data_IF_276054089447
#
_entry.id   IF_276054089447
#
_cell.length_a   1.000
_cell.length_b   1.000
_cell.length_c   1.000
_cell.angle_alpha   90.00
_cell.angle_beta   90.00
_cell.angle_gamma   90.00
#
_symmetry.space_group_name_H-M   'P 1'
#
loop_
_entity.id
_entity.type
_entity.pdbx_description
1 polymer ?
#
# COMPACT_ATOMS: atom_id res chain seq x y z
N UNK A 1 9.86 -14.89 9.14
CA UNK A 1 10.58 -14.29 10.57
C UNK A 1 9.62 -12.67 10.30
N UNK A 2 9.07 -12.37 8.95
CA UNK A 2 8.77 -10.91 9.18
C UNK A 2 7.43 -11.10 9.51
N UNK A 3 6.37 -11.89 9.08
CA UNK A 3 5.04 -12.15 9.13
C UNK A 3 4.84 -12.31 11.07
N UNK A 4 5.26 -13.03 11.58
CA UNK A 4 5.54 -13.58 13.17
C UNK A 4 5.83 -11.99 13.90
N UNK A 5 6.82 -11.33 13.15
CA UNK A 5 7.19 -9.99 13.93
C UNK A 5 5.95 -9.16 13.81
N UNK A 6 5.52 -9.11 12.62
CA UNK A 6 4.05 -8.10 12.42
C UNK A 6 2.94 -8.51 13.15
N UNK A 7 2.59 -9.83 13.18
CA UNK A 7 1.38 -10.46 13.85
C UNK A 7 1.58 -9.82 15.52
N UNK A 8 2.66 -10.16 15.98
CA UNK A 8 3.29 -9.80 17.34
C UNK A 8 3.29 -8.33 17.53
N UNK A 9 3.47 -7.49 16.77
CA UNK A 9 3.21 -6.14 17.13
C UNK A 9 1.78 -5.98 17.44
N UNK A 10 1.45 -6.45 17.07
CA UNK A 10 -0.83 -6.44 17.22
C UNK A 10 -1.23 -7.03 18.38
N UNK A 11 -0.06 -7.86 18.57
CA UNK A 11 -0.61 -8.82 19.54
C UNK A 11 -1.79 -8.24 20.89
N UNK A 12 -0.94 -7.14 21.41
CA UNK A 12 -1.47 -6.61 22.82
C UNK A 12 -3.03 -5.78 21.93
N UNK A 13 -3.79 -5.37 20.97
CA UNK A 13 -4.81 -5.40 20.23
C UNK A 13 -5.61 -6.40 20.79
N UNK A 14 -5.67 -7.43 19.65
CA UNK A 14 -5.91 -9.17 20.30
C UNK A 14 -6.34 -9.17 20.84
N UNK A 15 -4.96 -9.52 21.80
CA UNK A 15 -5.21 -9.79 23.34
C UNK A 15 -6.63 -9.51 24.23
N UNK A 16 -6.87 -7.93 24.24
CA UNK A 16 -7.63 -6.90 24.28
C UNK A 16 -8.87 -8.00 24.47
N UNK A 17 -8.87 -7.79 23.01
CA UNK A 17 -10.35 -8.50 22.24
C UNK A 17 -10.81 -9.41 22.40
N UNK A 18 -10.18 -10.62 22.68
CA UNK A 18 -10.40 -11.72 22.81
C UNK A 18 -10.54 -12.23 24.55
N UNK A 19 -9.86 -11.46 25.69
CA UNK A 19 -10.13 -11.11 26.69
C UNK A 19 -11.72 -10.41 27.11
N UNK A 20 -12.25 -9.15 26.22
CA UNK A 20 -13.50 -9.01 26.41
C UNK A 20 -14.78 -10.00 26.30
N UNK A 21 -13.98 -10.16 25.22
CA UNK A 21 -15.12 -11.63 24.46
C UNK A 21 -15.72 -13.07 25.51
N UNK A 22 -14.23 -13.42 26.07
CA UNK A 22 -14.34 -14.63 26.89
C UNK A 22 -14.89 -14.65 27.99
N UNK A 23 -14.79 -13.15 28.67
CA UNK A 23 -15.53 -12.56 29.94
C UNK A 23 -16.75 -12.61 29.86
N UNK A 24 -17.43 -11.69 28.97
CA UNK A 24 -19.12 -11.55 28.56
C UNK A 24 -20.25 -12.47 28.28
N UNK A 25 -19.36 -13.17 27.41
CA UNK A 25 -20.20 -14.10 26.14
C UNK A 25 -19.65 -15.30 26.24
N UNK A 26 -19.82 -16.13 26.54
CA UNK A 26 -19.36 -17.50 26.66
C UNK A 26 -20.04 -18.22 25.18
N UNK A 27 -20.11 -17.48 24.44
CA UNK A 27 -20.82 -17.91 23.07
C UNK A 27 -19.16 -17.91 22.06
N UNK A 28 -19.03 -19.30 22.02
CA UNK A 28 -17.92 -19.75 21.29
C UNK A 28 -17.93 -18.78 19.51
N UNK A 29 -19.02 -18.72 19.34
CA UNK A 29 -19.49 -18.99 17.85
C UNK A 29 -18.90 -17.31 18.04
N UNK A 30 -18.74 -16.17 18.48
CA UNK A 30 -17.95 -14.68 18.59
C UNK A 30 -16.59 -15.34 18.82
N UNK A 31 -15.63 -15.94 19.28
CA UNK A 31 -14.24 -16.27 19.24
C UNK A 31 -14.23 -17.09 18.26
N UNK A 32 -14.75 -18.12 17.56
CA UNK A 32 -14.74 -18.79 16.54
C UNK A 32 -14.80 -17.82 15.34
N UNK A 33 -15.52 -16.95 14.92
CA UNK A 33 -15.47 -15.23 14.02
C UNK A 33 -14.10 -14.85 13.81
N UNK A 34 -13.83 -14.41 15.45
CA UNK A 34 -13.11 -13.08 15.41
C UNK A 34 -11.67 -14.30 15.10
N UNK A 35 -11.51 -15.69 15.64
CA UNK A 35 -10.24 -16.63 14.97
C UNK A 35 -10.19 -16.64 13.67
N UNK A 36 -11.21 -16.93 13.14
CA UNK A 36 -11.54 -17.08 11.22
C UNK A 36 -11.25 -15.60 11.31
N UNK A 37 -10.85 -14.49 11.16
CA UNK A 37 -10.80 -13.55 11.12
C UNK A 37 -9.38 -13.00 11.01
N UNK A 38 -8.67 -13.68 12.17
CA UNK A 38 -7.34 -13.28 12.51
C UNK A 38 -6.90 -14.50 11.38
N UNK A 39 -6.93 -15.76 11.02
CA UNK A 39 -6.93 -16.61 10.53
C UNK A 39 -6.57 -16.55 8.82
N UNK A 40 -7.58 -15.97 8.39
CA UNK A 40 -7.71 -15.54 7.00
C UNK A 40 -6.23 -14.47 6.69
N UNK A 41 -5.58 -13.51 7.51
CA UNK A 41 -5.24 -12.50 7.34
C UNK A 41 -3.48 -13.61 7.20
N UNK A 42 -3.37 -15.33 7.52
CA UNK A 42 -2.31 -15.68 7.46
C UNK A 42 -2.46 -16.49 6.14
N UNK A 43 -3.31 -16.87 5.37
CA UNK A 43 -3.96 -17.96 4.31
C UNK A 43 -3.42 -17.25 3.12
N UNK A 44 -3.24 -15.43 3.75
CA UNK A 44 -2.93 -14.76 2.09
C UNK A 44 -1.44 -14.62 2.08
N UNK A 45 -0.66 -14.86 3.22
CA UNK A 45 0.45 -14.68 3.58
C UNK A 45 0.95 -13.25 3.54
N UNK A 46 0.38 -12.00 3.85
CA UNK A 46 0.90 -11.17 3.56
C UNK A 46 -0.18 -10.43 4.89
N UNK A 47 0.74 -9.70 5.97
CA UNK A 47 1.10 -9.65 7.00
C UNK A 47 1.15 -8.13 6.94
N UNK A 48 -0.23 -7.73 7.28
CA UNK A 48 -0.77 -5.60 7.25
C UNK A 48 -1.20 -6.24 8.31
N UNK A 49 -1.04 -4.67 9.11
CA UNK A 49 -2.34 -4.54 10.42
C UNK A 49 -3.72 -4.46 9.59
N UNK A 50 -3.75 -3.67 8.26
CA UNK A 50 -5.33 -3.79 7.95
C UNK A 50 -6.01 -5.05 7.68
N UNK A 51 -5.75 -6.38 7.80
CA UNK A 51 -5.90 -7.57 7.17
C UNK A 51 -6.73 -8.14 8.30
N UNK A 52 -5.78 -7.49 9.73
CA UNK A 52 -6.55 -8.24 11.06
C UNK A 52 -8.40 -7.55 11.37
N UNK A 53 -8.43 -6.45 10.42
CA UNK A 53 -9.30 -5.67 10.38
C UNK A 53 -10.49 -6.55 10.47
N UNK A 54 -10.70 -7.94 9.62
CA UNK A 54 -11.40 -8.45 9.15
C UNK A 54 -12.26 -9.48 11.15
N UNK A 55 -11.52 -9.31 11.69
CA UNK A 55 -11.89 -10.14 13.29
C UNK A 55 -12.79 -8.07 13.80
N UNK A 56 -12.72 -6.84 13.01
CA UNK A 56 -13.42 -5.90 13.87
C UNK A 56 -15.06 -6.25 13.75
N UNK A 57 -15.48 -6.31 12.87
CA UNK A 57 -17.08 -6.62 12.85
C UNK A 57 -17.64 -7.57 13.64
N UNK A 58 -17.10 -8.97 14.14
CA UNK A 58 -17.92 -9.58 15.44
C UNK A 58 -17.43 -8.81 16.67
N UNK A 59 -16.06 -8.24 16.49
CA UNK A 59 -15.85 -7.41 17.35
C UNK A 59 -16.50 -6.37 18.29
N UNK A 60 -16.62 -5.42 17.16
CA UNK A 60 -17.84 -4.29 17.29
C UNK A 60 -19.20 -4.94 17.34
N UNK A 61 -19.72 -5.92 17.15
CA UNK A 61 -21.33 -6.27 17.04
C UNK A 61 -21.27 -6.89 18.85
N UNK A 62 -20.29 -7.98 19.43
CA UNK A 62 -19.62 -8.10 20.63
C UNK A 62 -19.72 -7.08 22.10
N UNK A 63 -19.02 -6.00 21.14
CA UNK A 63 -18.58 -5.13 22.25
C UNK A 63 -19.78 -3.84 22.63
N UNK A 64 -20.68 -4.00 21.36
CA UNK A 64 -21.62 -2.93 21.04
C UNK A 64 -22.99 -3.77 22.33
N UNK A 65 -23.33 -4.85 22.32
CA UNK A 65 -23.84 -5.60 23.32
C UNK A 65 -23.43 -5.09 24.69
N UNK A 66 -22.28 -5.28 24.76
CA UNK A 66 -21.51 -5.17 26.66
C UNK A 66 -21.95 -3.85 26.36
N UNK A 67 -21.39 -2.86 25.79
CA UNK A 67 -21.50 -1.02 26.87
C UNK A 67 -23.33 -1.33 26.46
N UNK A 68 -24.14 -1.60 25.90
CA UNK A 68 -25.63 -1.27 25.90
C UNK A 68 -26.32 -1.86 27.57
N UNK A 69 -25.40 -2.66 28.20
CA UNK A 69 -25.77 -3.43 28.95
C UNK A 69 -25.18 -3.02 30.66
N UNK A 70 -23.84 -2.07 29.81
CA UNK A 70 -23.47 -0.97 31.13
C UNK A 70 -24.53 -0.02 31.81
N UNK A 71 -24.17 -0.05 32.79
CA UNK A 71 -24.51 1.03 33.95
C UNK A 71 -24.43 2.13 33.52
N UNK A 72 -25.12 3.07 33.22
CA UNK A 72 -24.87 4.47 32.21
C UNK A 72 -23.32 5.41 32.65
N UNK A 73 -23.45 5.18 34.24
CA UNK A 73 -21.55 5.94 34.30
C UNK A 73 -20.84 5.29 33.69
N UNK A 74 -20.55 4.27 33.75
CA UNK A 74 -19.62 3.24 32.58
C UNK A 74 -19.84 3.40 31.42
N UNK A 75 -20.71 3.36 30.78
CA UNK A 75 -20.75 3.09 29.65
C UNK A 75 -20.45 4.98 28.94
N UNK A 76 -20.74 5.84 30.00
CA UNK A 76 -20.48 6.82 29.43
C UNK A 76 -18.87 7.00 29.69
N UNK A 77 -18.04 6.29 30.27
CA UNK A 77 -16.36 6.55 30.37
C UNK A 77 -15.91 6.20 29.29
N UNK A 78 -16.43 4.57 28.78
CA UNK A 78 -16.24 4.15 27.33
C UNK A 78 -16.71 4.49 26.24
N UNK A 79 -17.77 5.48 26.13
CA UNK A 79 -18.01 6.53 25.54
C UNK A 79 -17.47 7.27 25.01
N UNK A 80 -16.73 7.85 26.13
CA UNK A 80 -15.88 9.39 26.05
C UNK A 80 -14.25 8.86 25.13
N UNK A 81 -13.87 7.12 25.68
CA UNK A 81 -12.65 6.92 25.23
C UNK A 81 -13.08 6.69 23.82
N UNK A 82 -14.15 6.58 22.84
CA UNK A 82 -14.05 7.03 21.71
C UNK A 82 -14.17 7.80 20.93
N UNK A 83 -14.01 9.51 22.27
CA UNK A 83 -12.81 10.44 21.68
C UNK A 83 -11.75 10.34 20.79
N UNK A 84 -10.86 9.54 21.85
CA UNK A 84 -9.82 9.22 21.44
C UNK A 84 -9.48 8.86 20.14
N UNK A 85 -9.60 8.10 19.38
CA UNK A 85 -9.48 7.82 18.14
C UNK A 85 -10.11 8.76 16.68
N UNK A 86 -11.51 9.26 17.62
CA UNK A 86 -11.81 10.61 16.84
C UNK A 86 -10.97 11.70 16.76
N UNK A 87 -10.47 12.09 18.13
CA UNK A 87 -8.99 13.40 18.09
C UNK A 87 -7.94 12.66 16.99
N UNK A 88 -7.88 11.05 17.15
CA UNK A 88 -6.36 11.11 16.51
C UNK A 88 -6.81 10.56 14.83
N UNK A 89 -7.88 10.45 14.58
CA UNK A 89 -8.06 9.92 13.35
C UNK A 89 -8.74 11.36 12.17
N UNK A 90 -9.61 12.05 13.24
CA UNK A 90 -11.07 12.68 12.72
C UNK A 90 -10.35 13.71 12.01
N UNK A 91 -9.11 14.70 12.10
CA UNK A 91 -8.48 16.02 11.69
C UNK A 91 -8.08 15.92 10.11
N UNK A 92 -8.08 14.30 9.85
CA UNK A 92 -7.63 14.03 8.29
C UNK A 92 -8.83 14.50 7.52
N UNK A 93 -9.47 13.58 8.26
CA UNK A 93 -10.86 13.73 7.07
C UNK A 93 -11.65 15.13 6.85
N UNK A 94 -11.54 15.96 8.05
CA UNK A 94 -12.05 17.71 8.17
C UNK A 94 -10.50 18.14 7.04
N UNK A 95 -9.43 17.94 7.05
CA UNK A 95 -8.49 17.94 6.20
C UNK A 95 -8.66 18.26 4.91
N UNK A 96 -9.00 16.90 4.58
CA UNK A 96 -9.44 16.15 3.23
C UNK A 96 -10.57 16.97 2.82
N UNK A 97 -11.89 17.08 3.81
CA UNK A 97 -12.72 17.96 3.10
C UNK A 97 -12.44 19.15 2.60
N UNK A 98 -12.31 19.96 3.73
CA UNK A 98 -11.07 21.41 3.15
C UNK A 98 -10.85 21.60 2.48
N UNK A 99 -9.77 21.16 2.34
CA UNK A 99 -8.45 20.62 0.92
C UNK A 99 -9.83 20.36 -0.52
N UNK A 100 -10.82 19.52 -0.76
CA UNK A 100 -11.66 18.93 -1.86
C UNK A 100 -12.76 20.62 -1.69
N UNK A 101 -13.10 21.22 -0.88
CA UNK A 101 -14.03 22.27 -0.56
C UNK A 101 -13.22 23.12 -1.53
N UNK A 102 -12.09 23.73 -1.35
CA UNK A 102 -11.20 24.54 -1.91
C UNK A 102 -10.39 24.17 -2.89
N UNK A 103 -10.72 23.16 -3.71
CA UNK A 103 -9.72 22.73 -5.07
C UNK A 103 -8.30 22.89 -4.80
N UNK A 104 -8.22 22.27 -3.59
CA UNK A 104 -6.67 22.21 -3.59
C UNK A 104 -6.11 21.22 -3.18
N UNK A 105 -4.70 20.41 -4.30
CA UNK A 105 -4.03 19.36 -4.16
C UNK A 105 -4.15 18.69 -2.84
N UNK A 106 -4.82 18.12 -2.74
CA UNK A 106 -4.18 17.22 -1.34
C UNK A 106 -2.81 16.82 -0.49
N UNK A 107 -2.71 17.26 0.31
CA UNK A 107 -1.34 17.26 1.08
C UNK A 107 -1.21 15.41 1.27
N UNK A 108 -2.13 14.73 1.75
CA UNK A 108 -1.99 13.28 2.11
C UNK A 108 -1.19 12.52 0.60
N UNK A 109 0.06 12.44 1.15
CA UNK A 109 0.76 11.55 0.14
C UNK A 109 0.00 10.85 -0.76
N UNK A 110 -0.69 9.67 0.07
CA UNK A 110 -1.05 8.30 -0.68
C UNK A 110 -2.31 9.32 -2.16
N UNK A 111 -2.87 9.66 -1.75
CA UNK A 111 -3.54 10.42 -2.86
C UNK A 111 -3.23 11.50 -4.01
N UNK A 112 -1.97 12.22 -3.39
CA UNK A 112 -1.41 12.64 -4.18
C UNK A 112 -0.66 12.48 -5.40
N UNK A 113 -0.05 11.28 -4.86
CA UNK A 113 0.27 9.93 -5.76
C UNK A 113 -0.75 9.47 -6.57
N UNK A 114 -1.72 8.99 -6.03
CA UNK A 114 -2.97 8.69 -6.98
C UNK A 114 -3.09 9.72 -7.80
N UNK A 115 -3.51 11.06 -7.70
CA UNK A 115 -3.49 12.43 -8.52
C UNK A 115 -2.56 12.56 -9.91
N UNK A 116 -1.34 12.06 -9.41
CA UNK A 116 0.02 12.13 -10.01
C UNK A 116 -0.31 11.10 -10.70
N UNK A 117 -0.54 9.77 -10.63
CA UNK A 117 -0.84 8.88 -11.34
C UNK A 117 -1.61 9.26 -12.95
N UNK A 118 -3.13 9.71 -12.51
CA UNK A 118 -4.20 10.43 -12.86
C UNK A 118 -3.38 11.34 -14.02
N UNK A 119 -2.70 12.15 -13.51
CA UNK A 119 -2.07 12.82 -14.44
C UNK A 119 -0.62 12.64 -15.59
N UNK A 120 -0.34 11.76 -15.12
CA UNK A 120 0.85 10.53 -16.00
C UNK A 120 -0.29 10.08 -16.72
N UNK A 121 -1.24 9.20 -16.44
CA UNK A 121 -1.62 8.60 -17.68
C UNK A 121 -2.35 9.27 -18.23
N UNK A 122 -3.09 10.69 -18.50
CA UNK A 122 -3.09 11.43 -19.48
C UNK A 122 -2.30 11.97 -20.23
N UNK A 123 -0.71 11.47 -20.12
CA UNK A 123 0.33 11.88 -20.69
C UNK A 123 0.75 10.46 -22.08
N UNK A 124 0.70 9.70 -21.28
CA UNK A 124 0.74 8.34 -22.07
C UNK A 124 -0.11 8.25 -23.25
N UNK A 125 -0.04 7.41 -24.14
CA UNK A 125 -0.81 7.75 -25.50
C UNK A 125 0.32 6.48 -26.28
N UNK A 126 -0.87 5.54 -26.60
CA UNK A 126 -0.20 4.50 -27.31
C UNK A 126 1.15 3.31 -26.95
N UNK A 127 1.32 2.63 -27.59
CA UNK A 127 2.49 1.86 -27.10
C UNK A 127 2.10 0.52 -26.13
N UNK A 128 3.03 0.28 -25.64
CA UNK A 128 3.11 -0.72 -24.63
C UNK A 128 4.22 0.41 -23.35
N UNK A 129 3.89 -0.06 -22.07
CA UNK A 129 4.42 0.55 -20.74
C UNK A 129 4.85 -0.60 -19.26
N UNK A 130 5.84 0.32 -19.30
CA UNK A 130 6.95 -0.72 -17.92
C UNK A 130 6.52 0.46 -17.64
N UNK A 131 6.47 -0.05 -15.81
CA UNK A 131 5.93 0.79 -14.87
C UNK A 131 6.67 0.75 -13.22
N UNK A 132 7.29 1.73 -13.14
CA UNK A 132 8.72 1.64 -12.56
C UNK A 132 8.18 2.43 -10.69
N UNK A 133 8.27 1.20 -9.89
CA UNK A 133 7.00 1.84 -8.69
C UNK A 133 6.23 0.98 -8.63
N UNK A 134 5.86 0.71 -7.20
CA UNK A 134 4.30 0.22 -7.12
C UNK A 134 3.17 0.59 -7.63
N UNK A 135 2.96 1.13 -8.92
CA UNK A 135 1.88 1.60 -9.07
C UNK A 135 1.00 1.09 -10.06
N UNK A 136 0.33 0.25 -10.01
CA UNK A 136 -0.35 -0.89 -10.89
C UNK A 136 -1.50 -0.42 -11.75
N UNK A 137 -2.21 0.42 -10.56
CA UNK A 137 -3.13 2.17 -11.83
C UNK A 137 -3.21 2.35 -12.55
N UNK A 138 -1.73 2.72 -12.91
CA UNK A 138 -1.37 3.54 -14.15
C UNK A 138 -1.96 2.45 -15.29
N UNK A 139 -1.61 1.37 -15.15
CA UNK A 139 -2.01 0.75 -16.39
C UNK A 139 -3.87 0.45 -17.00
N UNK A 140 -4.36 0.94 -15.80
CA UNK A 140 -6.09 1.11 -15.72
C UNK A 140 -6.23 2.21 -16.22
N UNK A 141 -5.69 3.08 -16.14
CA UNK A 141 -5.44 4.85 -15.70
C UNK A 141 -5.07 5.22 -17.44
N UNK A 142 -3.98 4.60 -17.76
CA UNK A 142 -4.10 4.79 -19.21
C UNK A 142 -4.35 4.08 -20.31
N UNK A 143 -5.16 2.72 -19.99
CA UNK A 143 -5.15 1.82 -20.76
C UNK A 143 -4.21 1.52 -22.11
N UNK A 144 -3.44 1.12 -21.09
CA UNK A 144 -1.88 1.08 -22.27
C UNK A 144 -1.45 -0.60 -21.90
N UNK A 145 -1.23 -1.39 -22.60
CA UNK A 145 -0.39 -2.79 -22.52
C UNK A 145 0.78 -2.80 -21.95
N UNK A 146 0.86 -3.98 -20.86
CA UNK A 146 2.39 -4.28 -20.05
C UNK A 146 3.51 -4.40 -21.22
N UNK A 147 4.26 -3.83 -21.39
CA UNK A 147 5.79 -4.36 -22.54
C UNK A 147 6.38 -5.58 -22.14
N UNK A 148 6.22 -5.89 -20.49
CA UNK A 148 6.76 -7.04 -20.20
C UNK A 148 6.29 -7.75 -19.02
N UNK A 149 6.70 -8.92 -18.64
CA UNK A 149 6.12 -9.53 -17.82
C UNK A 149 5.97 -8.89 -16.87
N UNK A 150 7.20 -7.76 -16.37
CA UNK A 150 7.19 -6.80 -15.12
C UNK A 150 6.41 -6.05 -15.17
N UNK A 151 4.72 -5.76 -14.29
CA UNK A 151 3.92 -5.08 -13.72
C UNK A 151 4.09 -3.95 -12.77
N UNK A 152 5.80 -3.94 -11.83
CA UNK A 152 6.17 -2.93 -11.33
C UNK A 152 7.54 -3.13 -11.25
N UNK A 153 8.29 -2.37 -10.22
CA UNK A 153 9.62 -2.37 -10.25
C UNK A 153 10.08 -3.60 -8.91
N UNK A 154 8.91 -3.88 -7.99
CA UNK A 154 9.31 -4.97 -7.07
C UNK A 154 10.17 -6.57 -7.28
N UNK A 155 9.78 -6.84 -8.42
CA UNK A 155 10.86 -7.62 -8.88
C UNK A 155 12.13 -7.75 -9.47
N UNK A 156 12.50 -6.42 -9.81
CA UNK A 156 13.79 -5.90 -10.34
C UNK A 156 14.15 -5.40 -9.47
N UNK A 157 14.08 -4.66 -8.01
CA UNK A 157 14.67 -4.25 -7.18
C UNK A 157 14.33 -4.95 -6.24
N UNK A 158 14.10 -5.97 -5.77
CA UNK A 158 13.94 -7.07 -4.62
C UNK A 158 13.02 -6.21 -3.51
N UNK A 159 13.03 -5.24 -3.78
CA UNK A 159 12.56 -4.04 -2.79
C UNK A 159 10.83 -3.80 -2.63
N UNK A 160 9.89 -4.90 -1.11
CA UNK A 160 9.01 -4.78 -1.27
C UNK A 160 8.17 -3.47 -0.96
N UNK A 161 6.73 -3.49 -1.56
CA UNK A 161 6.15 -2.46 -2.08
C UNK A 161 5.58 -1.52 -0.54
N UNK A 162 5.56 -2.00 0.50
CA UNK A 162 5.28 -1.23 1.95
C UNK A 162 6.81 -0.62 2.41
N UNK A 163 8.08 -0.50 2.01
CA UNK A 163 9.20 -0.43 2.00
C UNK A 163 10.06 0.56 1.41
N UNK A 164 9.55 0.47 0.15
CA UNK A 164 10.28 1.06 -0.92
C UNK A 164 10.00 2.45 -0.59
N UNK A 165 9.26 2.93 0.09
CA UNK A 165 9.44 4.59 0.12
C UNK A 165 10.09 4.87 1.58
N UNK A 166 10.99 4.10 2.43
CA UNK A 166 11.68 4.00 3.73
C UNK A 166 12.68 3.63 3.59
N UNK A 167 12.98 2.29 2.59
CA UNK A 167 13.83 1.62 2.85
C UNK A 167 14.71 0.96 1.25
N UNK A 168 15.68 1.22 0.79
CA UNK A 168 16.13 0.44 -0.42
C UNK A 168 16.66 -0.92 -0.08
N UNK A 169 16.57 -1.36 0.57
CA UNK A 169 17.27 -2.55 1.00
C UNK A 169 16.87 -3.98 0.55
N UNK A 170 16.98 -4.70 -0.57
CA UNK A 170 16.05 -5.61 -0.93
C UNK A 170 16.15 -6.86 -0.63
N UNK A 171 14.66 -7.63 -0.41
CA UNK A 171 14.35 -8.96 0.27
C UNK A 171 14.74 -10.12 -0.13
N UNK A 172 15.03 -10.53 -1.66
CA UNK A 172 15.65 -11.16 -2.76
C UNK A 172 16.63 -10.66 -3.73
N UNK A 173 17.69 -10.43 -3.39
CA UNK A 173 18.81 -9.43 -4.14
C UNK A 173 18.82 -10.71 -5.72
N UNK A 174 18.92 -12.05 -5.31
CA UNK A 174 19.61 -13.06 -6.17
C UNK A 174 18.43 -13.20 -7.30
N UNK A 175 16.93 -13.18 -7.03
CA UNK A 175 15.64 -13.37 -7.74
C UNK A 175 15.50 -11.70 -9.03
N UNK A 176 16.42 -10.74 -7.97
CA UNK A 176 16.10 -9.56 -8.26
C UNK A 176 17.00 -9.46 -9.68
N UNK A 177 18.12 -9.35 -9.60
CA UNK A 177 19.23 -9.88 -10.76
C UNK A 177 18.78 -10.50 -11.66
N UNK A 178 18.75 -11.75 -11.46
CA UNK A 178 18.14 -12.69 -12.51
C UNK A 178 17.31 -12.09 -13.25
N UNK A 179 16.16 -11.25 -12.68
CA UNK A 179 14.52 -10.73 -13.51
C UNK A 179 15.48 -9.63 -14.31
N UNK A 180 16.29 -8.57 -13.26
CA UNK A 180 17.15 -8.00 -14.81
C UNK A 180 17.55 -8.42 -15.93
N UNK A 181 18.57 -9.31 -15.39
CA UNK A 181 19.51 -10.12 -16.43
C UNK A 181 17.96 -10.15 -17.74
N UNK A 182 16.87 -10.78 -17.53
CA UNK A 182 15.86 -11.31 -18.24
C UNK A 182 15.16 -10.04 -19.20
N UNK A 183 15.09 -9.30 -18.22
CA UNK A 183 14.54 -7.54 -18.47
C UNK A 183 15.28 -6.95 -19.68
N UNK A 184 16.65 -6.87 -19.31
CA UNK A 184 17.79 -6.54 -20.36
C UNK A 184 17.42 -7.40 -21.50
N UNK A 185 17.04 -8.29 -21.89
CA UNK A 185 17.23 -9.30 -22.95
C UNK A 185 16.02 -8.88 -23.74
N UNK A 186 14.66 -7.83 -23.26
CA UNK A 186 13.53 -7.87 -23.87
C UNK A 186 13.43 -7.25 -24.50
N UNK A 187 12.78 -6.77 -25.38
CA UNK A 187 12.43 -5.85 -26.46
C UNK A 187 11.83 -4.35 -25.39
N UNK A 188 12.05 -3.03 -25.42
CA UNK A 188 11.93 -2.11 -24.71
C UNK A 188 10.41 -1.45 -24.93
N UNK A 189 10.04 -1.65 -23.86
CA UNK A 189 8.13 -0.68 -24.78
C UNK A 189 8.53 0.25 -24.74
N UNK A 190 7.59 1.14 -25.77
CA UNK A 190 7.61 2.40 -25.95
C UNK A 190 7.60 3.92 -24.66
N UNK A 191 6.89 3.16 -23.37
CA UNK A 191 6.96 3.81 -22.24
C UNK A 191 7.61 3.42 -21.18
N UNK A 192 8.11 4.23 -20.61
CA UNK A 192 8.80 3.74 -19.17
C UNK A 192 8.32 4.99 -18.24
N UNK A 193 7.05 4.82 -17.61
CA UNK A 193 7.06 5.69 -16.22
C UNK A 193 7.30 5.19 -14.80
N UNK A 194 8.15 5.92 -14.77
CA UNK A 194 9.05 6.08 -13.32
C UNK A 194 7.93 6.86 -12.00
N UNK A 195 7.37 6.43 -10.95
CA UNK A 195 6.35 6.68 -10.31
C UNK A 195 7.17 6.33 -8.75
N UNK A 196 8.76 5.96 -9.16
CA UNK A 196 9.12 5.63 -7.46
C UNK A 196 10.58 6.38 -7.33
N UNK A 197 11.96 6.47 -8.04
CA UNK A 197 12.50 7.31 -8.07
C UNK A 197 12.37 8.87 -7.24
N UNK A 198 11.40 9.66 -7.69
CA UNK A 198 11.22 10.77 -6.86
C UNK A 198 11.13 10.76 -5.84
N UNK A 199 10.56 9.66 -4.87
CA UNK A 199 10.38 9.58 -3.75
C UNK A 199 11.55 8.90 -3.10
N UNK A 200 12.04 7.75 -3.76
CA UNK A 200 13.23 7.29 -3.21
C UNK A 200 14.37 6.96 -4.39
N UNK A 201 15.07 8.32 -4.48
CA UNK A 201 16.12 8.45 -5.19
C UNK A 201 17.24 7.12 -5.65
N UNK A 202 17.27 6.46 -4.53
CA UNK A 202 18.34 5.04 -4.34
C UNK A 202 17.70 3.73 -4.91
N UNK A 203 16.88 3.89 -5.33
CA UNK A 203 15.61 2.87 -6.23
C UNK A 203 15.26 3.45 -8.05
N UNK A 204 16.11 4.28 -7.85
CA UNK A 204 16.92 4.40 -9.51
C UNK A 204 16.37 3.87 -10.51
N UNK A 205 15.83 3.81 -11.55
CA UNK A 205 16.40 2.64 -12.20
C UNK A 205 17.63 2.84 -13.34
N UNK A 206 17.67 3.90 -13.76
CA UNK A 206 19.29 4.41 -13.97
C UNK A 206 20.16 4.24 -13.60
N UNK A 207 20.28 4.18 -12.36
CA UNK A 207 21.52 3.78 -11.20
C UNK A 207 22.09 1.90 -11.09
N UNK A 208 20.98 1.29 -11.76
CA UNK A 208 21.30 0.21 -11.75
C UNK A 208 21.87 -0.29 -12.99
N UNK A 209 23.23 -0.89 -12.56
CA UNK A 209 24.67 -1.37 -13.81
C UNK A 209 23.91 -2.43 -15.04
N UNK A 210 22.57 -3.49 -14.41
CA UNK A 210 22.77 -4.09 -15.17
C UNK A 210 21.71 -4.13 -16.33
N UNK A 211 20.90 -2.89 -16.18
CA UNK A 211 19.89 -1.92 -16.79
C UNK A 211 20.21 -1.20 -17.86
N UNK A 212 21.54 -0.45 -17.07
CA UNK A 212 22.16 0.23 -18.22
C UNK A 212 22.35 0.68 -19.49
N UNK A 213 22.66 -0.29 -20.55
CA UNK A 213 22.45 -0.18 -21.58
C UNK A 213 21.03 -0.39 -22.29
N UNK A 214 20.00 -1.15 -21.54
CA UNK A 214 19.11 -1.28 -21.65
C UNK A 214 17.97 0.09 -21.65
N UNK A 215 18.20 0.84 -20.60
CA UNK A 215 17.68 2.07 -20.47
C UNK A 215 18.20 3.33 -21.41
N UNK A 216 18.92 3.10 -22.23
CA UNK A 216 20.02 3.96 -22.80
C UNK A 216 19.46 4.79 -23.78
N UNK A 217 18.62 3.79 -24.55
CA UNK A 217 17.46 4.84 -25.48
C UNK A 217 16.07 5.41 -24.87
N UNK A 218 16.20 4.92 -23.84
CA UNK A 218 14.87 6.29 -23.04
C UNK A 218 15.70 7.79 -22.88
N UNK A 219 14.56 8.53 -23.64
CA UNK A 219 14.54 9.83 -22.88
C UNK A 219 13.47 10.62 -22.08
N UNK A 220 13.66 11.07 -21.61
CA UNK A 220 12.95 12.16 -20.55
C UNK A 220 12.30 13.31 -21.30
N UNK A 221 10.42 12.81 -20.94
CA UNK A 221 9.92 13.42 -22.18
C UNK A 221 9.08 14.57 -20.92
N UNK A 222 8.81 14.32 -20.30
CA UNK A 222 8.08 14.80 -18.74
C UNK A 222 8.40 14.33 -17.57
N UNK A 223 8.07 15.32 -16.14
CA UNK A 223 8.49 15.07 -15.20
C UNK A 223 7.70 16.14 -14.14
N UNK A 224 6.90 15.07 -13.44
CA UNK A 224 5.69 15.58 -12.75
C UNK A 224 5.80 15.27 -11.45
N UNK A 225 5.15 15.85 -10.43
CA UNK A 225 5.14 15.07 -8.99
C UNK A 225 4.62 14.29 -8.85
N UNK A 226 6.22 13.51 -8.19
CA UNK A 226 6.24 12.18 -8.15
C UNK A 226 6.08 10.95 -9.40
N UNK A 227 6.51 11.21 -10.48
CA UNK A 227 6.56 10.83 -11.83
C UNK A 227 7.79 11.40 -12.29
N UNK A 228 8.56 10.56 -13.61
CA UNK A 228 9.59 10.94 -14.41
C UNK A 228 9.05 9.94 -15.58
N UNK A 229 8.34 10.47 -17.11
CA UNK A 229 7.74 9.66 -17.84
C UNK A 229 8.94 9.65 -18.77
N UNK A 230 9.42 8.42 -19.26
CA UNK A 230 10.47 8.59 -20.40
C UNK A 230 9.72 7.74 -21.28
N UNK A 231 10.07 8.26 -23.00
CA UNK A 231 9.84 7.72 -23.95
C UNK A 231 11.28 6.77 -24.72
N UNK A 232 10.94 5.41 -25.08
CA UNK A 232 11.88 5.22 -26.22
C UNK A 232 12.16 5.78 -27.71
N UNK A 233 13.87 6.03 -27.84
CA UNK A 233 14.31 6.70 -29.15
C UNK A 233 15.03 5.32 -29.70
N UNK A 234 14.32 4.74 -31.14
CA UNK A 234 15.35 3.94 -31.60
C UNK A 234 16.88 4.34 -31.66
#
# INVERSE_FOLDING_TARGET
>A
LEGVRRTLNWAGFHAILFAVLAWKRREWRWIAAAAIGILSAWVGMRFFPRYYFHALPPLLLAAGGVLAAMPRRRALVFSVLLVIPLARFGPRYAELGLETWRGQRHAWRDLAMFESSREAARRLKGGRLLVWGYRPELFVLSGLHAGTPFLDSQPLNGVLADRHLSSSKPTCEDIARANRAKLAEMPQPEWLADGLSPYNPALDPFLIPELKSWLSSYRLVAELPGYRLYHHVP
#
